data_IF_284375953899
#
_entry.id   IF_284375953899
#
_cell.length_a   1.000
_cell.length_b   1.000
_cell.length_c   1.000
_cell.angle_alpha   90.00
_cell.angle_beta   90.00
_cell.angle_gamma   90.00
#
_symmetry.space_group_name_H-M   'P 1'
#
loop_
_entity.id
_entity.type
_entity.pdbx_description
1 polymer ?
#
# COMPACT_ATOMS: atom_id res chain seq x y z
N UNK A 1 -20.38 -1.78 -16.77
CA UNK A 1 -19.29 -1.10 -15.43
C UNK A 1 -18.23 -0.82 -16.27
N UNK A 2 -17.77 0.34 -16.53
CA UNK A 2 -16.34 0.44 -17.15
C UNK A 2 -15.03 -0.14 -15.93
N UNK A 3 -15.03 0.93 -15.10
CA UNK A 3 -13.83 0.91 -13.84
C UNK A 3 -14.57 0.56 -12.51
N UNK A 4 -14.17 -0.79 -11.75
CA UNK A 4 -14.46 -1.34 -10.52
C UNK A 4 -13.60 -1.04 -9.90
N UNK A 5 -13.67 -0.54 -8.27
CA UNK A 5 -13.41 -0.54 -7.20
C UNK A 5 -13.02 -2.08 -6.45
N UNK A 6 -12.19 -2.60 -5.76
CA UNK A 6 -12.07 -3.49 -5.24
C UNK A 6 -11.16 -3.27 -3.80
N UNK A 7 -11.61 -3.14 -2.53
CA UNK A 7 -11.52 -3.25 -0.91
C UNK A 7 -12.06 -3.99 -0.25
N UNK A 8 -11.24 -4.17 0.78
CA UNK A 8 -11.36 -4.58 2.39
C UNK A 8 -12.42 -4.62 2.93
N UNK A 9 -13.40 -5.27 2.91
CA UNK A 9 -14.87 -4.44 3.80
C UNK A 9 -15.00 -5.37 5.33
N UNK A 10 -15.13 -4.98 6.20
CA UNK A 10 -15.47 -5.21 7.43
C UNK A 10 -16.80 -5.21 8.29
N UNK A 11 -17.58 -6.39 7.42
CA UNK A 11 -18.95 -6.37 8.24
C UNK A 11 -19.02 -6.49 9.77
N UNK A 12 -18.01 -6.94 10.61
CA UNK A 12 -17.99 -6.26 12.16
C UNK A 12 -16.51 -5.47 12.27
N UNK A 13 -16.46 -4.73 13.06
CA UNK A 13 -14.76 -4.58 12.79
C UNK A 13 -14.20 -5.10 13.99
N UNK A 14 -12.89 -5.69 13.34
CA UNK A 14 -12.33 -6.40 13.68
C UNK A 14 -12.36 -8.17 13.40
N UNK A 15 -13.79 -8.63 13.31
CA UNK A 15 -13.81 -9.51 13.34
C UNK A 15 -14.04 -10.40 11.77
N UNK A 16 -15.73 -10.08 10.74
CA UNK A 16 -15.33 -10.76 9.80
C UNK A 16 -15.39 -9.78 8.66
N UNK A 17 -14.17 -10.42 7.56
CA UNK A 17 -13.64 -9.25 6.54
C UNK A 17 -14.30 -10.06 5.47
N UNK A 18 -14.93 -9.15 4.50
CA UNK A 18 -15.13 -9.29 3.19
C UNK A 18 -14.37 -8.45 2.13
N UNK A 19 -14.94 -8.37 0.79
CA UNK A 19 -14.47 -7.59 -0.06
C UNK A 19 -15.67 -6.73 -0.88
N UNK A 20 -15.50 -5.36 -0.37
CA UNK A 20 -16.20 -4.22 -1.56
C UNK A 20 -15.95 -3.98 -2.70
N UNK A 21 -17.29 -4.29 -3.63
CA UNK A 21 -16.81 -3.95 -4.78
C UNK A 21 -17.68 -2.52 -5.07
N UNK A 22 -17.08 -1.86 -6.33
CA UNK A 22 -17.64 -0.64 -6.30
C UNK A 22 -17.63 -0.17 -7.75
N UNK A 23 -18.75 0.56 -8.08
CA UNK A 23 -18.69 1.45 -9.00
C UNK A 23 -17.70 2.51 -9.14
N UNK A 24 -16.79 2.34 -9.87
CA UNK A 24 -15.91 4.55 -9.81
C UNK A 24 -16.41 5.33 -10.42
N UNK A 25 -17.61 4.69 -11.59
CA UNK A 25 -18.10 5.97 -12.42
C UNK A 25 -19.35 6.48 -11.41
N UNK A 26 -20.12 5.64 -10.90
CA UNK A 26 -20.99 6.09 -10.39
C UNK A 26 -20.92 6.40 -8.55
N UNK A 27 -19.88 5.78 -7.94
CA UNK A 27 -19.37 5.75 -6.85
C UNK A 27 -20.66 5.00 -5.98
N UNK A 28 -21.38 3.71 -6.37
CA UNK A 28 -22.04 3.29 -5.76
C UNK A 28 -21.45 1.55 -5.43
N UNK A 29 -21.75 1.24 -4.17
CA UNK A 29 -21.40 -0.38 -4.11
C UNK A 29 -22.19 -0.77 -5.12
N UNK A 30 -21.56 -2.35 -5.50
CA UNK A 30 -22.08 -2.97 -6.43
C UNK A 30 -22.64 -4.06 -5.68
N UNK A 31 -21.76 -4.80 -4.62
CA UNK A 31 -20.98 -5.80 -4.28
C UNK A 31 -20.67 -6.21 -3.16
N UNK A 32 -21.29 -7.11 -2.52
CA UNK A 32 -20.54 -7.07 -0.77
C UNK A 32 -20.07 -8.69 -0.74
N UNK A 33 -18.93 -8.75 -0.78
CA UNK A 33 -18.11 -10.91 -1.28
C UNK A 33 -17.97 -11.43 0.57
N UNK A 34 -18.35 -12.14 0.43
CA UNK A 34 -18.36 -12.75 1.79
C UNK A 34 -17.00 -12.71 2.72
N UNK A 35 -15.93 -13.25 1.56
CA UNK A 35 -14.27 -13.42 2.18
C UNK A 35 -13.25 -12.10 1.21
N UNK A 36 -12.32 -12.44 1.66
CA UNK A 36 -11.11 -11.72 0.85
C UNK A 36 -10.05 -12.63 -0.17
N UNK A 37 -10.48 -13.91 -0.46
CA UNK A 37 -10.03 -14.25 -1.25
C UNK A 37 -9.90 -14.02 -2.68
N UNK A 38 -8.67 -14.81 -3.25
CA UNK A 38 -8.96 -13.71 -5.03
C UNK A 38 -9.68 -14.68 -5.50
N UNK A 39 -10.03 -16.17 -5.11
CA UNK A 39 -10.83 -16.48 -6.09
C UNK A 39 -12.24 -16.19 -6.05
N UNK A 40 -12.77 -15.68 -5.24
CA UNK A 40 -14.29 -15.48 -5.12
C UNK A 40 -14.29 -14.44 -5.63
N UNK A 41 -13.40 -12.82 -5.70
CA UNK A 41 -13.36 -11.78 -6.78
C UNK A 41 -13.19 -11.99 -7.76
N UNK A 42 -12.26 -12.80 -7.99
CA UNK A 42 -12.31 -13.90 -9.69
C UNK A 42 -13.50 -14.08 -10.11
N UNK A 43 -14.05 -15.09 -9.17
CA UNK A 43 -15.46 -15.61 -10.03
C UNK A 43 -16.45 -14.87 -9.77
N UNK A 44 -16.12 -13.32 -8.93
CA UNK A 44 -17.44 -12.03 -9.68
C UNK A 44 -16.86 -11.58 -10.46
N UNK A 45 -15.83 -11.12 -10.99
CA UNK A 45 -15.09 -10.64 -11.89
C UNK A 45 -15.03 -10.76 -13.38
N UNK A 46 -14.86 -12.56 -13.64
CA UNK A 46 -15.11 -13.13 -14.83
C UNK A 46 -16.29 -12.90 -15.43
N UNK A 47 -17.85 -13.05 -14.85
CA UNK A 47 -18.81 -12.42 -16.17
C UNK A 47 -18.36 -11.10 -16.19
N UNK A 48 -17.82 -10.18 -16.14
CA UNK A 48 -17.97 -8.67 -16.89
C UNK A 48 -16.71 -8.51 -17.31
N UNK A 49 -16.90 -8.63 -19.00
CA UNK A 49 -16.01 -8.46 -19.47
C UNK A 49 -15.25 -7.29 -19.81
N UNK A 50 -16.76 -6.27 -19.72
CA UNK A 50 -16.94 -4.62 -19.68
C UNK A 50 -15.81 -4.18 -18.94
N UNK A 51 -15.53 -4.53 -17.98
CA UNK A 51 -14.62 -4.16 -16.92
C UNK A 51 -12.72 -3.61 -17.75
N UNK A 52 -12.72 -2.27 -17.89
CA UNK A 52 -11.48 -2.22 -18.40
C UNK A 52 -10.07 -1.65 -17.45
N UNK A 53 -10.67 -1.24 -16.16
CA UNK A 53 -10.14 -0.71 -14.79
C UNK A 53 -10.60 -1.74 -13.43
N UNK A 54 -9.20 -2.12 -13.08
CA UNK A 54 -9.39 -2.83 -11.65
C UNK A 54 -8.90 -1.70 -10.68
N UNK A 55 -9.33 -0.57 -10.20
CA UNK A 55 -8.41 -0.24 -8.69
C UNK A 55 -8.51 -0.77 -7.73
N UNK A 56 -7.48 -1.35 -7.12
CA UNK A 56 -7.93 -1.99 -6.22
C UNK A 56 -6.95 -1.56 -4.41
N UNK A 57 -7.29 -2.35 -3.53
CA UNK A 57 -6.37 -2.17 -2.41
C UNK A 57 -4.52 -2.76 -2.69
N UNK A 58 -3.79 -2.22 -2.06
CA UNK A 58 -2.18 -2.77 -2.32
C UNK A 58 -2.51 -4.50 -1.82
N UNK A 59 -3.16 -5.37 -1.25
CA UNK A 59 -3.85 -6.50 -1.16
C UNK A 59 -3.09 -7.51 -2.20
N UNK A 60 -2.32 -8.21 -2.11
CA UNK A 60 -2.04 -9.35 -3.45
C UNK A 60 -2.61 -10.29 -3.26
N UNK A 61 -4.29 -10.65 -3.11
CA UNK A 61 -5.20 -11.66 -2.86
C UNK A 61 -6.04 -10.41 -4.76
N UNK A 62 -6.65 -9.43 -4.54
CA UNK A 62 -7.01 -8.57 -5.76
C UNK A 62 -6.51 -8.49 -6.73
N UNK A 63 -4.71 -8.38 -6.93
CA UNK A 63 -4.28 -8.56 -7.87
C UNK A 63 -4.58 -9.81 -8.37
N UNK A 64 -3.65 -10.94 -7.80
CA UNK A 64 -4.17 -11.93 -8.42
C UNK A 64 -5.77 -12.07 -8.90
N UNK A 65 -6.81 -11.45 -8.15
CA UNK A 65 -7.94 -11.85 -9.09
C UNK A 65 -8.30 -11.08 -10.01
N UNK A 66 -7.70 -9.75 -10.55
CA UNK A 66 -7.38 -9.22 -11.46
C UNK A 66 -7.04 -9.95 -12.21
N UNK A 67 -5.97 -10.27 -12.24
CA UNK A 67 -4.83 -10.84 -13.09
C UNK A 67 -5.43 -12.56 -13.86
N UNK A 68 -6.40 -13.15 -12.60
CA UNK A 68 -7.24 -14.04 -13.06
C UNK A 68 -8.73 -14.04 -13.96
N UNK A 69 -9.22 -13.04 -13.67
CA UNK A 69 -10.50 -13.18 -14.09
C UNK A 69 -10.69 -11.75 -15.09
N UNK A 70 -9.80 -10.60 -15.20
CA UNK A 70 -9.94 -9.48 -16.27
C UNK A 70 -8.21 -9.22 -16.49
N UNK A 71 -7.89 -10.18 -17.29
CA UNK A 71 -6.13 -9.81 -17.86
C UNK A 71 -6.63 -8.69 -18.89
N UNK A 72 -7.57 -8.31 -19.31
CA UNK A 72 -7.44 -7.48 -20.02
C UNK A 72 -8.04 -5.79 -19.84
N UNK A 73 -8.04 -5.79 -18.30
CA UNK A 73 -8.11 -4.57 -17.52
C UNK A 73 -7.10 -3.97 -17.39
N UNK A 74 -6.75 -2.97 -16.89
CA UNK A 74 -5.58 -2.05 -16.02
C UNK A 74 -5.71 -2.13 -15.02
N UNK A 75 -5.08 -2.73 -14.19
CA UNK A 75 -4.81 -3.06 -12.70
C UNK A 75 -3.87 -1.86 -12.25
N UNK A 76 -4.71 -1.03 -11.31
CA UNK A 76 -4.79 0.13 -10.47
C UNK A 76 -4.43 0.17 -9.17
N UNK A 77 -3.53 0.61 -8.61
CA UNK A 77 -3.38 0.69 -7.20
C UNK A 77 -4.71 2.16 -7.06
N UNK A 78 -5.45 1.77 -5.73
CA UNK A 78 -6.74 2.75 -5.92
C UNK A 78 -5.39 3.92 -4.41
N UNK A 79 -6.09 4.77 -5.14
CA UNK A 79 -5.33 6.36 -5.02
C UNK A 79 -5.49 6.70 -3.20
N UNK A 80 -6.90 6.48 -2.69
CA UNK A 80 -6.95 6.54 -0.99
C UNK A 80 -5.67 5.88 -0.68
N UNK A 81 -5.29 4.69 -0.73
CA UNK A 81 -4.23 3.72 -0.28
C UNK A 81 -2.70 4.96 -0.45
N UNK A 82 -2.58 5.08 -1.37
CA UNK A 82 -1.25 5.82 -1.86
C UNK A 82 -1.37 7.02 -1.08
N UNK A 83 -2.46 7.85 -1.06
CA UNK A 83 -2.32 9.66 -0.09
C UNK A 83 -2.11 8.94 1.50
N UNK A 84 -3.40 7.82 1.96
CA UNK A 84 -2.85 7.61 3.49
C UNK A 84 -1.44 7.11 3.39
N UNK A 85 -0.68 5.93 2.65
CA UNK A 85 0.61 5.98 3.29
C UNK A 85 1.44 6.92 3.11
N UNK A 86 1.17 7.94 2.33
CA UNK A 86 2.26 9.15 1.69
C UNK A 86 1.88 10.55 3.46
N UNK A 87 0.63 10.49 3.85
CA UNK A 87 0.26 11.23 4.45
C UNK A 87 1.00 10.69 5.83
N UNK A 88 0.69 9.12 6.36
CA UNK A 88 0.95 8.62 7.32
C UNK A 88 2.69 8.52 7.41
N UNK A 89 3.47 8.72 6.45
CA UNK A 89 4.62 8.73 6.59
C UNK A 89 5.25 10.14 6.58
N UNK A 90 4.53 11.19 6.37
CA UNK A 90 4.74 12.79 6.45
C UNK A 90 4.78 12.86 7.98
N UNK A 91 3.83 12.09 7.96
CA UNK A 91 3.71 12.47 10.18
C UNK A 91 4.69 12.41 11.06
N UNK A 92 5.09 10.99 10.35
CA UNK A 92 6.13 10.26 11.46
C UNK A 92 7.71 11.24 10.80
N UNK A 93 7.58 11.53 9.58
CA UNK A 93 8.87 12.17 9.33
C UNK A 93 8.74 13.72 10.02
N UNK A 94 7.98 14.73 10.04
CA UNK A 94 7.66 15.97 10.74
C UNK A 94 7.65 15.81 12.42
N UNK A 95 7.18 14.83 12.86
CA UNK A 95 7.31 14.03 14.29
C UNK A 95 8.88 13.93 14.85
N UNK A 96 9.51 13.48 14.13
CA UNK A 96 10.94 13.50 14.24
C UNK A 96 11.35 15.04 13.87
N UNK A 97 11.29 15.39 12.78
CA UNK A 97 12.12 16.75 13.04
C UNK A 97 11.97 17.80 14.09
N UNK A 98 10.42 17.84 14.58
CA UNK A 98 9.89 18.33 15.40
C UNK A 98 10.80 18.30 16.74
N UNK A 99 10.81 16.98 17.06
CA UNK A 99 11.91 16.36 18.43
C UNK A 99 13.31 17.10 18.26
N UNK A 100 14.24 17.05 17.04
CA UNK A 100 15.39 17.03 16.60
C UNK A 100 15.71 18.54 16.91
N UNK A 101 14.47 19.64 16.76
CA UNK A 101 14.78 21.17 16.67
C UNK A 101 14.62 21.30 17.71
N UNK A 102 13.38 20.83 18.96
CA UNK A 102 12.99 21.03 20.07
C UNK A 102 14.69 20.83 20.73
N UNK A 103 15.42 19.90 20.42
CA UNK A 103 16.14 19.14 20.98
C UNK A 103 17.59 19.99 20.78
N UNK A 104 17.57 20.58 19.73
CA UNK A 104 19.09 21.69 19.36
C UNK A 104 18.31 23.06 20.17
N UNK A 105 17.19 23.46 20.04
CA UNK A 105 16.74 24.77 20.59
C UNK A 105 17.14 24.74 22.56
N UNK A 106 17.28 23.60 23.17
CA UNK A 106 17.64 23.62 24.02
C UNK A 106 19.02 23.48 24.53
N UNK A 107 19.69 23.55 23.34
CA UNK A 107 21.18 23.49 23.34
C UNK A 107 21.75 25.25 23.43
N UNK A 108 22.95 25.58 24.55
CA UNK A 108 22.95 27.25 24.58
C UNK A 108 24.00 27.23 23.29
N UNK A 109 23.30 27.88 22.39
CA UNK A 109 23.89 28.62 21.20
C UNK A 109 25.70 29.44 21.23
N UNK A 110 26.71 28.54 21.16
CA UNK A 110 27.59 29.18 20.91
C UNK A 110 27.68 30.48 20.06
N UNK A 111 28.00 31.78 20.31
CA UNK A 111 27.63 33.03 19.44
C UNK A 111 28.79 32.24 18.00
N UNK A 112 27.76 32.41 16.97
CA UNK A 112 27.85 32.57 15.66
C UNK A 112 27.17 33.35 14.83
N UNK A 113 28.48 34.53 13.98
CA UNK A 113 27.56 34.96 13.15
C UNK A 113 26.34 34.34 11.60
N UNK A 114 25.46 35.28 11.37
CA UNK A 114 24.93 35.06 10.48
C UNK A 114 25.32 34.58 8.98
N UNK A 115 25.42 33.73 8.51
CA UNK A 115 26.04 33.97 7.14
C UNK A 115 25.26 32.38 6.91
N UNK A 116 24.66 32.61 5.91
CA UNK A 116 23.66 31.78 4.77
C UNK A 116 23.49 31.07 4.86
N UNK A 117 22.71 29.74 5.73
CA UNK A 117 22.05 28.29 6.05
C UNK A 117 21.84 27.84 4.66
N UNK A 118 22.29 27.57 3.18
CA UNK A 118 22.54 26.52 2.08
C UNK A 118 21.52 25.75 2.39
N UNK A 119 20.63 25.75 1.65
CA UNK A 119 18.75 24.78 1.42
C UNK A 119 19.74 23.89 1.08
N UNK A 120 19.49 22.58 2.26
CA UNK A 120 19.79 21.07 2.03
C UNK A 120 19.17 20.48 1.11
N UNK A 121 19.61 19.93 -0.01
CA UNK A 121 18.98 19.08 -0.53
C UNK A 121 18.49 18.06 0.04
N UNK A 122 17.26 17.55 -0.49
CA UNK A 122 16.28 16.35 0.07
C UNK A 122 17.26 14.86 0.19
N UNK A 123 18.24 14.67 -0.83
CA UNK A 123 19.14 13.72 -0.84
C UNK A 123 20.27 13.56 0.47
N UNK A 124 20.56 14.86 0.94
CA UNK A 124 21.20 15.16 1.77
C UNK A 124 20.80 15.36 3.26
N UNK A 125 19.48 15.90 3.26
CA UNK A 125 18.72 15.98 4.18
C UNK A 125 18.31 14.35 4.84
N UNK A 126 18.65 13.47 4.02
CA UNK A 126 17.46 12.18 4.26
C UNK A 126 18.53 11.28 5.36
N UNK A 127 17.70 11.52 6.74
CA UNK A 127 18.28 10.71 7.83
C UNK A 127 18.73 9.00 7.16
N UNK A 128 19.65 8.78 7.73
CA UNK A 128 19.96 7.05 7.46
C UNK A 128 19.27 6.42 8.22
N UNK A 129 18.28 5.67 7.69
CA UNK A 129 17.28 4.70 8.06
C UNK A 129 17.70 4.02 9.10
N UNK A 130 17.52 3.61 10.10
CA UNK A 130 17.92 3.19 11.27
C UNK A 130 17.70 1.48 11.48
N UNK A 131 19.11 1.24 11.62
CA UNK A 131 19.78 -0.21 11.28
C UNK A 131 18.01 -1.28 11.68
N UNK A 132 17.19 -1.10 12.93
CA UNK A 132 16.21 -1.91 13.16
C UNK A 132 15.18 -1.42 12.11
N UNK A 133 14.75 -0.53 11.70
CA UNK A 133 13.96 -0.20 10.71
C UNK A 133 14.53 -1.02 9.14
N UNK A 134 15.67 -0.95 8.55
CA UNK A 134 16.30 -2.01 7.62
C UNK A 134 16.12 -3.73 7.80
N UNK A 135 16.33 -3.61 9.33
CA UNK A 135 16.31 -4.89 9.41
C UNK A 135 15.05 -6.02 9.11
N UNK A 136 13.94 -4.79 9.87
CA UNK A 136 12.47 -4.95 9.78
C UNK A 136 11.76 -4.89 8.20
N UNK A 137 12.65 -4.07 7.47
CA UNK A 137 11.88 -4.04 5.87
C UNK A 137 12.47 -5.12 4.81
N UNK A 138 14.14 -5.60 5.58
CA UNK A 138 14.32 -6.64 5.20
C UNK A 138 14.02 -8.30 5.34
N UNK A 139 13.42 -7.92 6.43
CA UNK A 139 12.78 -9.23 7.03
C UNK A 139 11.51 -9.34 6.63
N UNK A 140 10.82 -8.26 5.77
CA UNK A 140 9.43 -8.13 5.31
C UNK A 140 9.66 -8.41 4.07
N UNK A 141 10.57 -8.13 3.47
CA UNK A 141 11.07 -8.64 1.55
C UNK A 141 11.24 -9.92 1.82
N UNK A 142 12.05 -10.50 2.84
CA UNK A 142 12.53 -11.89 2.44
C UNK A 142 11.64 -12.88 3.03
N UNK A 143 10.97 -12.47 3.65
CA UNK A 143 9.44 -13.31 4.32
C UNK A 143 8.74 -13.18 2.84
N UNK A 144 8.61 -11.84 1.83
CA UNK A 144 7.73 -12.18 0.72
C UNK A 144 8.13 -13.10 -0.40
N UNK A 145 9.66 -12.54 -0.59
CA UNK A 145 10.52 -13.22 -1.46
C UNK A 145 10.63 -14.95 -1.28
N UNK A 146 10.36 -15.19 -0.11
CA UNK A 146 10.17 -17.06 0.35
C UNK A 146 9.15 -17.64 0.17
N UNK A 147 7.47 -16.70 0.56
CA UNK A 147 6.61 -16.86 0.41
C UNK A 147 6.40 -17.19 -1.42
N UNK A 148 7.08 -16.19 -2.22
CA UNK A 148 6.36 -16.37 -3.55
C UNK A 148 7.95 -17.32 -4.32
N UNK A 149 8.90 -17.69 -3.33
CA UNK A 149 9.59 -18.73 -4.18
C UNK A 149 8.83 -20.15 -3.35
N UNK A 150 8.28 -20.51 -2.78
CA UNK A 150 7.51 -21.50 -2.10
C UNK A 150 6.46 -21.92 -3.02
N UNK A 151 5.79 -20.37 -3.64
CA UNK A 151 4.46 -20.74 -4.82
C UNK A 151 4.82 -20.84 -5.78
N UNK A 152 6.09 -20.66 -6.17
CA UNK A 152 6.76 -21.11 -7.86
C UNK A 152 7.30 -22.67 -7.61
N UNK A 153 7.69 -22.80 -6.38
CA UNK A 153 7.82 -24.60 -6.21
C UNK A 153 6.66 -25.61 -5.84
N UNK A 154 5.48 -24.84 -5.52
CA UNK A 154 4.81 -25.53 -5.66
C UNK A 154 3.94 -25.63 -7.17
N UNK A 155 4.19 -25.08 -7.37
CA UNK A 155 3.65 -24.81 -9.43
C UNK A 155 4.27 -25.42 -9.96
N UNK A 156 5.41 -25.96 -9.88
CA UNK A 156 6.30 -26.40 -10.66
C UNK A 156 6.33 -27.89 -10.42
N UNK A 157 5.80 -28.35 -9.21
CA UNK A 157 5.92 -29.68 -8.50
C UNK A 157 4.22 -30.60 -8.93
N UNK A 158 3.51 -30.16 -9.44
CA UNK A 158 1.99 -30.20 -10.28
C UNK A 158 2.40 -30.51 -11.97
N UNK A 159 3.24 -31.28 -12.39
CA UNK A 159 3.18 -31.47 -14.00
C UNK A 159 2.99 -33.00 -13.81
#
# INVERSE_FOLDING_TARGET
MLYVGIDDFAFRRGQRFGTVLVNLETHHIVDLLPDRQAVTAAAWIKPHPEIMVVSRDRGGEYAKAAAMAAPQATDVADRFHILKNLTEALQLLLGRSLEEIKLASQTPEPHQDTSSKAVITVEEWRPKEPTHVQRARLARRSGRYARYQQMVELRGTCG
#
